data_IF_473068094648
#
_entry.id   IF_473068094648
#
_cell.length_a   1.000
_cell.length_b   1.000
_cell.length_c   1.000
_cell.angle_alpha   90.00
_cell.angle_beta   90.00
_cell.angle_gamma   90.00
#
_symmetry.space_group_name_H-M   'P 1'
#
loop_
_entity.id
_entity.type
_entity.pdbx_description
1 polymer ?
#
# COMPACT_ATOMS: atom_id res chain seq x y z
N UNK A 1 10.49 -0.19 43.85
CA UNK A 1 10.55 0.27 42.48
C UNK A 1 9.73 1.30 41.57
N UNK A 2 10.32 2.22 41.50
CA UNK A 2 8.99 3.27 40.48
C UNK A 2 9.55 3.35 39.13
N UNK A 3 8.56 2.52 38.79
CA UNK A 3 8.64 2.22 37.29
C UNK A 3 8.20 3.65 36.81
N UNK A 4 8.92 4.52 36.18
CA UNK A 4 9.42 5.43 35.34
C UNK A 4 8.02 5.23 34.12
N UNK A 5 6.81 5.87 33.93
CA UNK A 5 6.04 5.62 32.80
C UNK A 5 6.73 6.21 31.78
N UNK A 6 7.21 5.56 30.63
CA UNK A 6 7.83 6.19 29.73
C UNK A 6 6.78 7.16 29.45
N UNK A 7 7.40 8.85 28.46
CA UNK A 7 7.25 9.70 28.11
C UNK A 7 6.01 9.34 26.84
N UNK A 8 5.05 10.49 26.99
CA UNK A 8 3.55 9.81 25.98
C UNK A 8 4.49 10.35 24.43
N UNK A 9 5.27 10.98 24.57
CA UNK A 9 6.39 11.14 23.18
C UNK A 9 6.90 10.28 22.69
N UNK A 10 7.57 9.36 23.61
CA UNK A 10 8.43 7.57 23.34
C UNK A 10 7.45 6.93 22.77
N UNK A 11 6.39 6.76 23.38
CA UNK A 11 5.52 6.18 22.51
C UNK A 11 4.78 6.34 21.64
N UNK A 12 4.70 7.68 21.07
CA UNK A 12 4.68 7.94 20.06
C UNK A 12 5.04 7.95 18.93
N UNK A 13 6.81 8.47 19.16
CA UNK A 13 7.17 7.64 18.32
C UNK A 13 7.94 6.56 17.78
N UNK A 14 7.64 5.61 18.70
CA UNK A 14 7.64 4.54 18.49
C UNK A 14 6.72 4.01 18.09
N UNK A 15 5.38 4.21 18.02
CA UNK A 15 3.79 3.93 17.14
C UNK A 15 4.41 4.69 15.60
N UNK A 16 5.20 5.85 15.34
CA UNK A 16 5.61 6.22 14.01
C UNK A 16 6.11 5.20 13.14
N UNK A 17 7.60 4.53 14.45
CA UNK A 17 8.96 4.10 13.40
C UNK A 17 8.00 2.73 13.51
N UNK A 18 7.42 2.00 14.35
CA UNK A 18 6.25 0.65 13.75
C UNK A 18 5.55 0.47 12.19
N UNK A 19 4.88 1.78 12.17
CA UNK A 19 4.15 2.41 11.27
C UNK A 19 5.11 2.28 9.87
N UNK A 20 6.11 3.12 9.90
CA UNK A 20 6.88 3.05 8.58
C UNK A 20 7.45 1.54 8.63
N UNK A 21 8.08 1.21 9.18
CA UNK A 21 8.65 -0.32 9.21
C UNK A 21 7.52 -1.18 8.40
N UNK A 22 6.12 -1.45 9.04
CA UNK A 22 5.17 -2.12 8.27
C UNK A 22 4.61 -1.37 6.82
N UNK A 23 4.89 -0.45 6.80
CA UNK A 23 4.59 -0.05 5.62
C UNK A 23 5.42 -0.21 4.07
N UNK A 24 6.80 -0.39 5.24
CA UNK A 24 7.72 -0.60 4.10
C UNK A 24 8.14 -2.52 3.64
N UNK A 25 7.88 -2.72 4.75
CA UNK A 25 7.96 -4.48 4.84
C UNK A 25 6.72 -4.90 3.43
N UNK A 26 5.29 -4.27 3.57
CA UNK A 26 3.90 -4.60 2.77
C UNK A 26 4.75 -3.73 1.30
N UNK A 27 5.64 -2.46 0.83
CA UNK A 27 5.89 -2.84 -0.23
C UNK A 27 7.08 -3.40 -0.37
N UNK A 28 7.87 -4.15 0.25
CA UNK A 28 9.00 -5.24 -0.27
C UNK A 28 8.26 -6.18 -0.28
N UNK A 29 6.83 -6.88 0.33
CA UNK A 29 6.24 -8.11 -0.26
C UNK A 29 6.22 -7.94 -1.41
N UNK A 30 5.51 -6.60 -2.22
CA UNK A 30 4.83 -6.21 -3.28
C UNK A 30 5.74 -6.35 -4.41
N UNK A 31 6.82 -5.55 -4.04
CA UNK A 31 7.81 -5.72 -5.09
C UNK A 31 8.83 -7.04 -5.19
N UNK A 32 9.22 -7.27 -4.54
CA UNK A 32 9.76 -9.02 -4.28
C UNK A 32 8.68 -9.89 -4.87
N UNK A 33 7.79 -9.66 -4.87
CA UNK A 33 6.51 -10.96 -5.72
C UNK A 33 6.74 -10.45 -6.89
N UNK A 34 6.41 -8.92 -7.43
CA UNK A 34 6.24 -8.57 -8.72
C UNK A 34 7.88 -9.40 -9.54
N UNK A 35 8.82 -8.87 -8.63
CA UNK A 35 10.42 -9.60 -9.37
C UNK A 35 10.63 -11.28 -9.33
N UNK A 36 10.30 -12.24 -8.49
CA UNK A 36 10.04 -13.35 -7.98
C UNK A 36 9.34 -13.68 -8.95
N UNK A 37 7.48 -13.64 -9.52
CA UNK A 37 6.73 -13.62 -10.67
C UNK A 37 7.55 -14.01 -11.92
N UNK A 38 8.10 -12.07 -12.43
CA UNK A 38 8.86 -12.18 -13.36
C UNK A 38 10.32 -13.26 -13.56
N UNK A 39 11.02 -13.33 -12.51
CA UNK A 39 12.14 -14.13 -12.40
C UNK A 39 11.58 -15.68 -12.78
N UNK A 40 10.67 -15.89 -12.08
CA UNK A 40 10.10 -17.45 -12.12
C UNK A 40 9.64 -17.73 -13.63
N UNK A 41 8.61 -16.62 -14.01
CA UNK A 41 8.04 -16.62 -14.98
C UNK A 41 8.92 -16.98 -16.54
N UNK A 42 10.59 -16.01 -16.65
CA UNK A 42 11.29 -16.48 -16.93
C UNK A 42 12.01 -17.53 -17.24
N UNK A 43 11.95 -17.97 -16.37
CA UNK A 43 13.04 -19.83 -15.99
C UNK A 43 11.94 -20.73 -16.15
N UNK A 44 10.61 -20.63 -16.08
CA UNK A 44 9.52 -21.70 -16.29
C UNK A 44 9.90 -21.70 -18.22
N UNK A 45 9.69 -20.29 -18.53
CA UNK A 45 9.61 -20.52 -19.99
C UNK A 45 10.74 -21.00 -20.70
N UNK A 46 11.98 -20.17 -20.59
CA UNK A 46 13.13 -21.43 -20.30
C UNK A 46 13.30 -22.76 -20.42
N UNK A 47 12.69 -23.26 -19.39
CA UNK A 47 12.45 -24.34 -19.00
C UNK A 47 11.88 -25.58 -20.30
N UNK A 48 10.74 -24.83 -20.97
CA UNK A 48 9.89 -25.34 -21.99
C UNK A 48 10.51 -25.02 -22.99
N UNK A 49 10.67 -23.93 -23.59
CA UNK A 49 10.75 -23.09 -24.78
C UNK A 49 12.56 -23.22 -25.06
N UNK A 50 13.62 -23.91 -24.57
CA UNK A 50 15.17 -23.97 -24.61
C UNK A 50 14.81 -25.18 -25.34
N UNK A 51 15.01 -25.79 -26.72
CA UNK A 51 15.25 -26.84 -27.66
C UNK A 51 16.76 -27.50 -26.92
N UNK A 52 17.08 -28.75 -28.30
CA UNK A 52 18.67 -29.52 -27.74
C UNK A 52 19.48 -28.45 -28.04
N UNK A 53 20.88 -28.21 -27.46
CA UNK A 53 21.57 -27.60 -27.56
C UNK A 53 22.74 -27.16 -28.74
N UNK A 54 22.26 -28.74 -29.55
CA UNK A 54 23.11 -28.01 -30.69
C UNK A 54 22.53 -27.40 -31.65
N UNK A 55 21.47 -26.92 -32.21
CA UNK A 55 20.89 -25.62 -32.53
C UNK A 55 21.72 -24.25 -32.41
N UNK A 56 21.83 -23.96 -31.33
CA UNK A 56 22.87 -22.56 -30.89
C UNK A 56 24.24 -22.60 -31.03
N UNK A 57 24.50 -21.02 -31.29
CA UNK A 57 26.39 -21.20 -31.03
C UNK A 57 26.48 -21.06 -29.95
N UNK A 58 28.11 -21.10 -30.34
CA UNK A 58 28.89 -20.92 -28.54
C UNK A 58 28.23 -19.38 -27.78
N UNK A 59 27.44 -18.33 -28.82
CA UNK A 59 27.66 -17.17 -28.34
C UNK A 59 26.59 -17.23 -27.34
N UNK A 60 25.44 -17.49 -28.22
CA UNK A 60 24.18 -17.63 -27.80
C UNK A 60 23.78 -18.37 -26.51
N UNK A 61 24.54 -19.75 -26.18
CA UNK A 61 24.76 -20.33 -25.23
C UNK A 61 25.15 -19.16 -24.15
N UNK A 62 26.25 -18.95 -24.31
CA UNK A 62 27.01 -17.68 -22.60
C UNK A 62 25.46 -16.97 -22.94
N UNK A 63 25.51 -16.28 -23.77
CA UNK A 63 23.96 -15.19 -23.63
C UNK A 63 23.12 -15.76 -22.35
N UNK A 64 22.39 -16.85 -23.15
CA UNK A 64 21.26 -17.62 -22.73
C UNK A 64 21.23 -17.74 -21.54
N UNK A 65 22.75 -18.53 -20.86
CA UNK A 65 23.02 -19.12 -19.06
C UNK A 65 23.44 -17.19 -18.70
N UNK A 66 23.93 -16.54 -19.25
CA UNK A 66 23.67 -15.07 -18.63
C UNK A 66 22.67 -14.63 -18.04
N UNK A 67 21.73 -14.69 -19.25
CA UNK A 67 20.23 -14.07 -18.56
C UNK A 67 19.60 -15.31 -17.48
N UNK A 68 19.74 -16.75 -17.49
CA UNK A 68 19.20 -17.87 -16.52
C UNK A 68 19.89 -17.14 -15.45
N UNK A 69 20.98 -16.51 -14.81
CA UNK A 69 21.97 -16.42 -13.71
C UNK A 69 21.22 -15.63 -13.60
N UNK A 70 20.85 -13.96 -14.25
CA UNK A 70 20.10 -13.15 -13.78
C UNK A 70 18.95 -13.45 -13.18
N UNK A 71 18.31 -13.82 -13.86
CA UNK A 71 16.56 -14.14 -13.46
C UNK A 71 16.56 -15.27 -12.50
N UNK A 72 17.27 -16.35 -12.24
CA UNK A 72 17.70 -17.27 -11.36
C UNK A 72 18.14 -15.77 -9.68
N UNK A 73 19.15 -15.00 -9.99
CA UNK A 73 19.03 -14.09 -8.78
C UNK A 73 17.76 -13.58 -8.74
N UNK A 74 17.34 -12.85 -9.72
CA UNK A 74 16.10 -12.04 -9.30
C UNK A 74 15.16 -12.64 -8.33
N UNK A 75 14.94 -13.95 -9.29
CA UNK A 75 14.20 -15.18 -8.41
C UNK A 75 14.34 -15.46 -7.00
N UNK A 76 15.52 -15.32 -6.59
CA UNK A 76 15.72 -15.19 -5.25
C UNK A 76 15.77 -14.32 -4.28
N UNK A 77 15.79 -13.37 -4.92
CA UNK A 77 16.17 -11.91 -4.57
C UNK A 77 14.77 -11.59 -4.42
N UNK A 78 14.08 -11.53 -5.23
CA UNK A 78 12.66 -11.28 -5.25
C UNK A 78 11.64 -12.58 -4.22
N UNK A 79 12.12 -13.41 -3.78
CA UNK A 79 11.83 -14.47 -2.74
C UNK A 79 12.12 -13.84 -1.06
N UNK A 80 13.42 -14.02 -1.79
CA UNK A 80 14.09 -13.56 -0.10
C UNK A 80 13.52 -11.79 0.45
N UNK A 81 13.08 -11.08 -0.33
CA UNK A 81 12.13 -10.10 0.22
C UNK A 81 10.76 -10.37 0.63
N UNK A 82 9.92 -10.97 -0.34
CA UNK A 82 8.71 -11.60 0.31
C UNK A 82 8.97 -12.22 1.26
N UNK A 83 9.80 -12.97 1.75
CA UNK A 83 9.92 -14.05 2.82
C UNK A 83 10.13 -12.83 4.02
N UNK A 84 11.36 -11.73 4.22
CA UNK A 84 11.49 -10.88 5.10
C UNK A 84 10.50 -10.04 5.56
N UNK A 85 9.48 -9.80 4.73
CA UNK A 85 8.20 -8.69 4.56
C UNK A 85 6.92 -9.85 5.09
N UNK A 86 6.84 -10.88 4.92
CA UNK A 86 6.08 -12.01 5.44
C UNK A 86 6.91 -11.93 6.94
N UNK A 87 7.70 -12.59 7.27
CA UNK A 87 8.05 -12.75 8.63
C UNK A 87 7.81 -11.66 9.18
N UNK A 88 8.31 -10.48 9.01
CA UNK A 88 7.60 -9.29 9.91
C UNK A 88 6.58 -8.85 10.12
N UNK A 89 5.79 -9.19 8.99
CA UNK A 89 4.26 -8.52 8.95
C UNK A 89 3.29 -9.53 9.69
N UNK A 90 3.89 -11.01 9.61
CA UNK A 90 3.09 -11.92 9.93
C UNK A 90 3.56 -13.02 10.81
N UNK A 91 4.62 -12.39 11.61
CA UNK A 91 5.62 -12.94 12.88
C UNK A 91 4.65 -13.89 14.05
N UNK A 92 2.90 -13.15 13.84
CA UNK A 92 2.42 -13.85 14.79
C UNK A 92 1.59 -15.17 14.16
N UNK A 93 1.74 -15.38 12.83
CA UNK A 93 0.28 -16.40 12.06
C UNK A 93 1.18 -17.57 11.70
N UNK A 94 0.92 -18.44 11.92
CA UNK A 94 1.72 -19.87 12.07
C UNK A 94 1.48 -20.23 10.66
N UNK A 95 0.64 -19.85 10.07
CA UNK A 95 -0.03 -20.78 8.33
C UNK A 95 1.07 -19.95 8.36
N UNK A 96 2.12 -18.76 7.86
CA UNK A 96 2.69 -18.20 6.71
C UNK A 96 4.36 -19.61 7.14
N UNK A 97 4.43 -20.23 7.71
CA UNK A 97 5.51 -20.55 7.92
C UNK A 97 5.76 -21.97 7.32
N UNK A 98 4.12 -22.76 7.21
CA UNK A 98 3.74 -23.85 6.63
C UNK A 98 3.67 -23.44 5.23
N UNK A 99 2.96 -22.37 5.08
CA UNK A 99 3.08 -22.34 3.30
C UNK A 99 4.35 -21.84 2.47
N UNK A 100 5.25 -21.74 3.16
CA UNK A 100 6.63 -21.43 2.65
C UNK A 100 7.70 -22.74 2.94
N UNK A 101 7.05 -23.58 4.06
CA UNK A 101 7.70 -25.02 3.53
C UNK A 101 6.84 -25.77 2.35
N UNK A 102 5.72 -25.71 2.29
CA UNK A 102 4.74 -25.95 1.40
C UNK A 102 5.72 -25.72 -0.13
N UNK A 103 5.84 -24.40 -0.21
CA UNK A 103 6.93 -23.39 -1.52
C UNK A 103 8.15 -24.31 -2.03
N UNK A 104 8.79 -24.43 -0.97
CA UNK A 104 9.99 -24.87 -0.82
C UNK A 104 10.12 -26.20 -1.34
N UNK A 105 9.75 -26.95 -0.85
CA UNK A 105 9.54 -28.99 -1.19
C UNK A 105 8.57 -28.78 -2.52
N UNK A 106 7.73 -27.92 -3.23
CA UNK A 106 7.37 -27.83 -4.36
C UNK A 106 8.44 -27.50 -5.57
N UNK A 107 9.06 -26.54 -5.08
CA UNK A 107 10.37 -25.97 -6.38
C UNK A 107 11.17 -27.14 -6.16
N UNK A 108 11.68 -27.92 -4.97
CA UNK A 108 12.48 -28.70 -5.09
C UNK A 108 12.52 -30.49 -5.56
N UNK A 109 11.33 -31.02 -5.28
CA UNK A 109 10.58 -31.98 -5.71
C UNK A 109 9.59 -31.95 -6.98
N UNK A 110 8.31 -31.12 -6.61
CA UNK A 110 7.24 -31.37 -7.21
C UNK A 110 7.43 -30.67 -8.67
N UNK A 111 8.20 -29.81 -9.36
CA UNK A 111 9.00 -29.20 -10.25
C UNK A 111 9.61 -30.33 -11.35
N UNK A 112 10.51 -30.98 -10.30
CA UNK A 112 11.13 -32.07 -11.42
C UNK A 112 10.52 -33.07 -11.63
N UNK A 113 9.74 -33.28 -10.63
CA UNK A 113 8.12 -34.56 -10.91
C UNK A 113 7.35 -34.46 -11.53
N UNK A 114 6.40 -33.05 -11.79
CA UNK A 114 5.80 -32.52 -12.88
C UNK A 114 6.63 -32.65 -14.38
N UNK A 115 7.68 -32.61 -14.43
CA UNK A 115 8.13 -32.31 -15.35
C UNK A 115 8.51 -33.59 -16.55
N UNK A 116 9.25 -34.74 -15.25
CA UNK A 116 9.16 -36.46 -15.44
C UNK A 116 8.08 -36.97 -16.19
N UNK A 117 6.39 -36.04 -15.70
CA UNK A 117 5.34 -36.73 -16.45
C UNK A 117 4.95 -36.39 -17.50
N UNK A 118 5.76 -35.09 -17.81
CA UNK A 118 5.19 -34.69 -19.53
C UNK A 118 6.67 -34.58 -20.41
N UNK A 119 7.76 -34.63 -20.18
CA UNK A 119 8.90 -34.91 -20.88
C UNK A 119 10.08 -35.80 -19.94
N UNK A 120 11.10 -35.95 -21.27
CA UNK A 120 12.54 -36.62 -20.11
C UNK A 120 12.81 -35.45 -19.02
N UNK A 121 13.65 -35.97 -18.22
CA UNK A 121 14.17 -35.17 -17.22
C UNK A 121 15.39 -34.66 -18.18
N UNK A 122 15.87 -33.20 -18.13
CA UNK A 122 16.88 -32.48 -18.90
C UNK A 122 18.13 -33.48 -18.50
N UNK A 123 18.78 -33.51 -19.60
CA UNK A 123 20.24 -34.22 -19.83
C UNK A 123 21.06 -33.51 -18.58
N UNK A 124 22.09 -33.79 -17.65
CA UNK A 124 23.20 -33.09 -17.13
C UNK A 124 23.76 -31.74 -17.91
N UNK A 125 23.94 -31.04 -17.15
CA UNK A 125 25.18 -30.07 -18.38
C UNK A 125 24.29 -28.94 -19.31
N UNK A 126 23.24 -29.45 -19.57
CA UNK A 126 22.12 -28.80 -20.83
C UNK A 126 21.45 -27.87 -20.14
N UNK A 127 21.01 -26.24 -20.54
CA UNK A 127 20.90 -25.09 -20.58
C UNK A 127 19.31 -25.40 -19.62
N UNK A 128 18.42 -26.62 -20.40
CA UNK A 128 17.22 -26.70 -19.23
C UNK A 128 17.75 -27.05 -17.48
N UNK A 129 18.34 -28.04 -17.69
CA UNK A 129 18.86 -28.69 -16.26
C UNK A 129 19.56 -27.46 -15.74
N UNK A 130 20.10 -26.47 -16.44
CA UNK A 130 20.61 -24.97 -15.22
C UNK A 130 19.47 -24.22 -15.46
N UNK A 131 18.58 -23.96 -15.89
CA UNK A 131 17.34 -23.43 -15.70
C UNK A 131 16.72 -24.01 -14.15
N UNK A 132 16.28 -25.27 -13.95
CA UNK A 132 15.94 -26.63 -13.30
C UNK A 132 16.53 -26.08 -11.78
N UNK A 133 18.32 -25.91 -12.28
CA UNK A 133 18.88 -25.78 -10.74
C UNK A 133 18.71 -24.39 -10.41
N UNK A 134 17.93 -23.67 -11.49
CA UNK A 134 18.18 -21.88 -10.25
C UNK A 134 16.32 -22.21 -9.67
N UNK A 135 15.18 -23.12 -10.37
CA UNK A 135 14.75 -23.09 -9.39
C UNK A 135 14.72 -24.24 -8.35
N UNK A 136 15.38 -24.84 -8.18
CA UNK A 136 16.02 -25.55 -6.71
C UNK A 136 16.68 -24.93 -6.16
N UNK A 137 17.52 -23.70 -6.17
CA UNK A 137 17.83 -22.87 -5.51
C UNK A 137 16.94 -22.51 -5.00
N UNK A 138 15.92 -21.92 -5.41
CA UNK A 138 14.45 -21.25 -4.51
C UNK A 138 14.40 -21.72 -2.73
N UNK A 139 14.67 -23.33 -2.76
CA UNK A 139 14.25 -24.32 -1.33
C UNK A 139 14.88 -23.08 -0.23
N UNK A 140 16.80 -23.12 -0.82
CA UNK A 140 17.26 -22.26 0.48
C UNK A 140 16.81 -20.87 0.60
N UNK A 141 16.11 -20.46 -0.04
CA UNK A 141 15.51 -19.05 0.35
C UNK A 141 14.10 -19.17 1.01
N UNK A 142 13.48 -20.32 1.16
CA UNK A 142 12.44 -20.54 0.83
C UNK A 142 12.23 -21.43 2.44
N UNK A 143 12.98 -22.43 2.72
CA UNK A 143 12.34 -23.48 3.38
C UNK A 143 13.73 -23.04 4.73
N UNK A 144 14.61 -22.41 5.28
CA UNK A 144 15.24 -22.16 6.42
C UNK A 144 14.39 -21.34 7.17
N UNK A 145 14.01 -20.30 6.60
CA UNK A 145 13.05 -19.35 7.02
C UNK A 145 11.32 -19.83 7.69
N UNK A 146 10.75 -20.44 6.86
CA UNK A 146 9.71 -21.51 6.81
C UNK A 146 9.88 -22.20 8.17
N UNK A 147 10.75 -22.72 8.37
CA UNK A 147 10.99 -24.33 9.56
C UNK A 147 10.73 -22.68 10.99
N UNK A 148 12.01 -22.29 10.78
CA UNK A 148 11.98 -21.31 11.58
C UNK A 148 10.87 -20.42 12.20
N UNK A 149 9.90 -20.25 11.54
CA UNK A 149 8.38 -20.07 11.65
C UNK A 149 8.00 -20.85 12.11
N UNK A 150 7.75 -21.63 11.54
CA UNK A 150 7.02 -22.93 11.95
C UNK A 150 6.96 -23.39 13.59
N UNK A 151 8.37 -23.59 13.69
CA UNK A 151 8.86 -23.81 15.08
C UNK A 151 8.55 -23.18 16.08
N UNK A 152 9.38 -21.98 16.29
CA UNK A 152 9.13 -20.76 17.01
C UNK A 152 7.86 -20.02 16.91
N UNK A 153 7.11 -20.22 15.78
CA UNK A 153 5.62 -19.05 16.43
C UNK A 153 4.57 -19.96 16.70
N UNK A 154 5.04 -21.82 16.26
CA UNK A 154 4.21 -22.57 16.93
C UNK A 154 4.48 -22.79 18.49
N UNK A 155 5.70 -22.66 19.17
CA UNK A 155 5.46 -22.51 20.39
C UNK A 155 5.35 -21.96 21.26
N UNK A 156 5.31 -20.38 20.72
CA UNK A 156 5.09 -19.58 21.24
C UNK A 156 3.70 -18.96 21.08
N UNK A 157 2.58 -19.56 20.42
CA UNK A 157 1.47 -19.56 20.54
C UNK A 157 0.89 -20.89 21.07
N UNK A 158 1.39 -22.06 21.47
CA UNK A 158 1.40 -23.07 22.22
C UNK A 158 1.53 -22.58 23.87
N UNK A 159 2.68 -21.71 23.68
CA UNK A 159 2.29 -21.33 25.55
C UNK A 159 1.61 -19.96 25.36
N UNK A 160 1.20 -19.06 24.61
CA UNK A 160 0.40 -17.61 24.77
C UNK A 160 -1.29 -18.47 25.29
N UNK A 161 -1.75 -19.65 24.39
CA UNK A 161 -2.69 -20.25 24.18
C UNK A 161 -2.73 -20.81 25.56
N UNK A 162 -1.81 -21.62 26.68
CA UNK A 162 -1.64 -22.26 27.44
C UNK A 162 -1.99 -20.84 28.62
N UNK A 163 -1.51 -19.63 28.67
CA UNK A 163 -1.25 -18.94 29.39
C UNK A 163 -2.25 -17.65 29.35
N UNK A 164 -2.90 -17.45 28.44
CA UNK A 164 -3.62 -16.47 28.70
C UNK A 164 -5.08 -16.59 27.46
N UNK A 165 -5.88 -17.81 27.42
CA UNK A 165 -7.07 -18.00 27.38
C UNK A 165 -7.66 -17.22 26.00
N UNK A 166 -8.74 -17.78 25.44
CA UNK A 166 -8.86 -17.41 24.08
C UNK A 166 -9.57 -15.51 24.41
N UNK A 167 -9.57 -15.13 25.10
CA UNK A 167 -10.78 -13.76 25.38
C UNK A 167 -9.64 -12.66 25.12
N UNK A 168 -8.95 -12.13 24.65
CA UNK A 168 -8.20 -10.88 24.29
C UNK A 168 -9.02 -9.70 23.08
N UNK A 169 -9.66 -10.52 22.12
CA UNK A 169 -9.91 -9.68 20.63
C UNK A 169 -11.80 -8.62 20.97
N UNK A 170 -11.71 -8.23 22.48
CA UNK A 170 -13.03 -7.68 22.09
C UNK A 170 -12.80 -6.07 22.52
N UNK A 171 -11.61 -5.79 22.77
CA UNK A 171 -11.09 -4.35 23.34
C UNK A 171 -11.03 -2.92 22.06
N UNK A 172 -11.35 -3.26 20.87
CA UNK A 172 -10.95 -1.78 19.97
C UNK A 172 -11.59 -1.29 19.18
N UNK A 173 -12.82 -1.25 19.15
CA UNK A 173 -14.19 -0.23 18.63
C UNK A 173 -14.82 1.09 19.32
N UNK A 174 -13.73 1.96 19.75
CA UNK A 174 -14.47 3.33 19.70
C UNK A 174 -14.91 4.33 18.46
N UNK A 175 -16.37 4.33 18.29
CA UNK A 175 -17.06 5.42 17.72
C UNK A 175 -17.55 5.36 16.95
N UNK A 176 -17.66 3.76 16.48
CA UNK A 176 -18.91 3.52 15.26
C UNK A 176 -20.37 3.68 15.29
N UNK A 177 -20.84 4.05 16.53
CA UNK A 177 -21.99 4.52 16.86
C UNK A 177 -22.90 5.64 16.99
N UNK A 178 -22.22 6.91 16.76
CA UNK A 178 -22.41 8.06 16.73
C UNK A 178 -23.37 8.94 15.97
N UNK A 179 -24.92 8.81 16.67
CA UNK A 179 -25.53 9.39 15.88
C UNK A 179 -25.55 10.69 14.85
N UNK A 180 -26.39 10.85 13.80
CA UNK A 180 -26.16 11.81 12.96
C UNK A 180 -27.16 13.13 13.04
N UNK A 181 -27.40 14.26 12.82
CA UNK A 181 -29.07 15.36 12.63
C UNK A 181 -28.58 15.51 10.95
N UNK A 182 -29.94 15.76 10.79
CA UNK A 182 -30.19 16.39 9.60
C UNK A 182 -30.37 17.77 9.96
N UNK A 183 -29.05 18.20 8.77
CA UNK A 183 -29.32 19.70 9.33
C UNK A 183 -28.10 20.28 7.86
N UNK A 184 -28.92 21.32 7.08
CA UNK A 184 -28.29 21.72 6.28
C UNK A 184 -26.94 22.15 5.80
N UNK A 185 -26.80 21.31 5.40
CA UNK A 185 -24.95 21.29 5.20
C UNK A 185 -24.12 22.43 4.29
N UNK A 186 -23.45 23.04 4.59
CA UNK A 186 -22.72 24.19 4.11
C UNK A 186 -21.34 23.70 3.89
N UNK A 187 -20.72 23.58 2.91
CA UNK A 187 -19.55 23.26 2.01
C UNK A 187 -18.14 24.12 3.01
N UNK A 188 -17.53 23.52 4.07
CA UNK A 188 -16.54 24.11 4.81
C UNK A 188 -17.24 24.71 5.93
N UNK A 189 -18.75 24.82 6.17
CA UNK A 189 -19.04 25.44 7.34
C UNK A 189 -18.72 25.08 8.73
N UNK A 190 -19.70 26.08 9.62
CA UNK A 190 -19.27 26.00 10.90
C UNK A 190 -19.49 24.78 11.67
N UNK A 191 -19.04 24.48 12.53
CA UNK A 191 -19.13 22.99 13.35
C UNK A 191 -20.87 22.83 13.62
N UNK A 192 -21.77 23.64 13.87
CA UNK A 192 -23.32 23.43 14.12
C UNK A 192 -23.70 23.19 12.81
N UNK A 193 -23.27 23.71 11.44
CA UNK A 193 -23.58 23.61 10.11
C UNK A 193 -23.43 22.08 9.49
N UNK A 194 -22.87 20.93 10.68
CA UNK A 194 -22.13 19.71 10.38
C UNK A 194 -23.41 19.16 10.83
N UNK A 195 -23.67 17.35 10.78
CA UNK A 195 -24.69 16.50 11.03
C UNK A 195 -24.35 16.57 12.72
N UNK A 196 -22.98 16.50 13.06
CA UNK A 196 -22.47 15.63 14.58
C UNK A 196 -22.96 16.88 15.48
N UNK A 197 -22.93 17.71 15.32
CA UNK A 197 -23.37 19.06 16.15
C UNK A 197 -24.93 18.94 16.69
N UNK A 198 -25.14 18.81 18.34
CA UNK A 198 -26.41 18.26 18.92
C UNK A 198 -27.12 19.67 19.19
N UNK A 199 -27.94 19.78 19.13
CA UNK A 199 -28.95 20.91 19.58
C UNK A 199 -28.93 21.12 21.17
N UNK A 200 -28.71 20.25 21.86
CA UNK A 200 -28.43 20.53 23.24
C UNK A 200 -26.92 21.28 23.70
N UNK A 201 -26.17 20.64 22.72
CA UNK A 201 -24.41 20.98 22.83
C UNK A 201 -24.28 22.54 22.26
N UNK A 202 -25.11 23.12 21.53
CA UNK A 202 -25.58 24.39 20.60
C UNK A 202 -26.01 25.42 21.44
N UNK A 203 -27.05 25.07 22.46
CA UNK A 203 -27.32 25.76 23.22
C UNK A 203 -26.65 26.48 24.60
N UNK A 204 -25.60 25.44 24.44
CA UNK A 204 -24.66 26.01 26.12
C UNK A 204 -23.49 26.43 25.09
N UNK A 205 -23.14 26.13 24.04
CA UNK A 205 -21.53 26.11 23.58
C UNK A 205 -21.13 27.24 23.53
N UNK A 206 -19.86 27.78 23.95
CA UNK A 206 -19.66 29.66 24.07
C UNK A 206 -18.76 29.73 22.63
N UNK A 207 -18.59 28.47 21.69
CA UNK A 207 -18.00 28.86 20.43
C UNK A 207 -19.29 28.78 19.41
N UNK A 208 -20.54 28.21 19.41
CA UNK A 208 -21.99 28.59 18.97
C UNK A 208 -22.21 30.30 19.01
N UNK A 209 -22.34 30.58 20.59
CA UNK A 209 -22.63 31.89 20.59
C UNK A 209 -21.88 32.81 20.54
N UNK A 210 -20.20 32.58 20.52
CA UNK A 210 -19.31 33.71 19.74
C UNK A 210 -19.29 34.20 17.66
N UNK A 211 -20.23 32.70 17.43
CA UNK A 211 -20.15 32.62 16.02
C UNK A 211 -19.18 32.29 15.26
N UNK A 212 -17.74 31.68 15.89
CA UNK A 212 -16.46 31.19 15.63
C UNK A 212 -16.70 29.56 15.40
N UNK A 213 -15.05 28.98 14.72
CA UNK A 213 -15.33 28.07 14.11
C UNK A 213 -14.59 27.37 15.21
N UNK A 214 -14.37 26.14 15.96
CA UNK A 214 -14.01 25.36 16.59
C UNK A 214 -12.70 25.02 16.18
N UNK A 215 -12.63 24.62 14.82
CA UNK A 215 -11.51 24.19 14.16
C UNK A 215 -10.19 25.31 13.66
N UNK A 216 -10.54 26.36 13.85
CA UNK A 216 -9.80 27.09 13.53
C UNK A 216 -8.93 27.96 14.72
N UNK A 217 -9.90 27.92 15.75
CA UNK A 217 -9.91 28.26 17.40
C UNK A 217 -9.01 27.00 18.03
N UNK A 218 -8.93 25.49 17.51
CA UNK A 218 -8.24 24.64 17.81
C UNK A 218 -8.97 23.84 19.13
N UNK A 219 -10.00 24.37 19.34
CA UNK A 219 -10.98 24.12 20.56
C UNK A 219 -12.36 23.25 20.31
N UNK A 220 -12.64 21.88 20.50
CA UNK A 220 -14.16 22.03 20.22
C UNK A 220 -14.39 20.92 20.92
N UNK A 221 -15.77 20.90 21.42
CA UNK A 221 -16.55 19.49 21.97
C UNK A 221 -16.09 18.13 21.63
N UNK A 222 -15.50 17.65 20.57
CA UNK A 222 -14.94 16.48 20.48
C UNK A 222 -13.67 16.14 20.43
N UNK A 223 -12.85 17.60 20.78
CA UNK A 223 -11.17 17.23 20.57
C UNK A 223 -11.31 18.03 21.96
N UNK A 224 -11.74 18.95 22.82
CA UNK A 224 -11.46 19.57 23.91
C UNK A 224 -12.19 19.16 25.05
N UNK A 225 -11.64 18.15 25.86
CA UNK A 225 -12.70 18.15 27.30
C UNK A 225 -13.33 19.13 28.02
N UNK A 226 -12.57 20.23 28.06
CA UNK A 226 -13.23 21.51 28.95
C UNK A 226 -14.22 22.09 28.32
N UNK A 227 -14.30 21.82 27.24
CA UNK A 227 -15.70 22.72 25.94
C UNK A 227 -16.57 21.82 25.94
N UNK A 228 -16.63 20.35 26.55
CA UNK A 228 -17.68 19.47 26.37
C UNK A 228 -18.43 19.65 28.21
N UNK A 229 -17.50 19.50 28.57
CA UNK A 229 -17.69 20.21 30.38
C UNK A 229 -18.09 21.26 30.41
N UNK A 230 -17.84 22.02 29.91
CA UNK A 230 -18.65 23.78 29.89
C UNK A 230 -20.16 23.83 29.24
N UNK A 231 -20.23 22.79 28.22
CA UNK A 231 -21.91 22.77 27.36
C UNK A 231 -22.35 22.23 28.76
N UNK A 232 -22.33 21.08 29.25
CA UNK A 232 -22.90 20.03 29.87
C UNK A 232 -22.88 20.92 32.00
N UNK A 233 -22.29 21.58 31.58
CA UNK A 233 -22.34 22.82 33.40
C UNK A 233 -23.13 23.99 32.96
N UNK A 234 -24.36 24.11 33.45
CA UNK A 234 -25.28 24.92 33.03
C UNK A 234 -25.04 26.74 33.12
N UNK A 235 -23.72 26.81 32.54
CA UNK A 235 -23.56 27.94 32.12
C UNK A 235 -23.89 29.54 31.37
N UNK A 236 -24.78 29.38 31.78
CA UNK A 236 -25.54 31.20 31.10
C UNK A 236 -24.21 31.90 30.12
N UNK A 237 -24.74 31.77 28.84
CA UNK A 237 -23.81 32.70 27.78
C UNK A 237 -24.67 34.07 27.62
N UNK A 238 -24.18 34.73 27.61
CA UNK A 238 -24.79 36.16 26.85
C UNK A 238 -24.98 36.28 25.63
N UNK A 239 -25.96 36.86 25.27
CA UNK A 239 -26.23 37.10 23.67
C UNK A 239 -25.12 37.84 23.42
N UNK A 240 -23.99 38.53 23.45
CA UNK A 240 -22.91 39.09 22.88
C UNK A 240 -22.15 38.35 22.91
N UNK A 241 -21.88 38.42 21.25
CA UNK A 241 -20.47 37.09 20.93
C UNK A 241 -19.43 37.69 21.29
N UNK A 242 -18.98 38.61 21.38
CA UNK A 242 -17.50 39.33 22.45
C UNK A 242 -17.36 38.74 23.50
N UNK A 243 -18.42 38.99 23.87
CA UNK A 243 -18.32 38.14 25.59
C UNK A 243 -18.19 37.61 25.34
N UNK A 244 -19.19 36.50 24.63
CA UNK A 244 -18.82 34.62 24.56
C UNK A 244 -17.28 34.00 23.78
N UNK A 245 -16.81 34.88 23.51
CA UNK A 245 -15.73 34.54 23.00
C UNK A 245 -14.62 34.85 24.04
N UNK A 246 -14.66 35.07 25.00
CA UNK A 246 -13.74 35.11 26.25
C UNK A 246 -13.86 33.97 27.11
N UNK A 247 -15.12 33.38 26.90
CA UNK A 247 -15.70 31.56 27.35
C UNK A 247 -15.01 30.38 26.85
N UNK A 248 -14.51 30.76 25.65
CA UNK A 248 -13.52 29.62 24.67
C UNK A 248 -12.53 29.60 25.76
N UNK A 249 -12.62 28.20 26.46
CA UNK A 249 -11.54 27.81 26.85
C UNK A 249 -9.92 27.56 26.08
N UNK A 250 -9.55 28.18 25.97
CA UNK A 250 -7.94 27.87 24.96
C UNK A 250 -7.43 26.78 25.95
N UNK A 251 -6.60 26.10 25.47
CA UNK A 251 -5.56 24.84 26.46
C UNK A 251 -3.96 25.80 25.99
N UNK A 252 -3.44 26.22 26.62
CA UNK A 252 -2.34 26.96 26.78
C UNK A 252 -1.12 26.21 27.34
N UNK A 253 -1.04 24.92 26.93
CA UNK A 253 -0.20 23.78 27.66
C UNK A 253 0.39 22.87 26.72
N UNK A 254 -0.70 22.98 25.80
CA UNK A 254 -0.24 22.45 24.14
C UNK A 254 0.42 23.26 23.33
N UNK A 255 1.05 22.38 22.14
CA UNK A 255 1.78 23.16 21.21
C UNK A 255 0.62 23.51 20.08
N UNK A 256 0.86 24.58 19.20
CA UNK A 256 0.18 24.26 18.00
C UNK A 256 0.10 23.37 17.07
N UNK A 257 1.23 22.15 17.01
CA UNK A 257 1.13 21.42 16.31
C UNK A 257 0.54 20.18 17.16
N UNK A 258 0.37 19.92 18.49
CA UNK A 258 -0.09 18.73 18.92
C UNK A 258 -1.89 19.35 18.88
N UNK A 259 -2.11 20.50 18.88
CA UNK A 259 -3.68 21.18 18.88
C UNK A 259 -4.16 20.54 17.59
N UNK A 260 -3.13 20.86 16.63
CA UNK A 260 -3.50 20.27 14.99
C UNK A 260 -3.63 19.22 15.13
N UNK A 261 -2.67 18.43 15.68
CA UNK A 261 -2.39 16.26 15.72
C UNK A 261 -3.94 15.99 16.49
N UNK A 262 -4.68 16.37 17.40
CA UNK A 262 -5.61 16.26 18.64
C UNK A 262 -6.91 16.62 17.30
N UNK A 263 -7.03 17.69 17.08
CA UNK A 263 -8.12 18.11 15.89
C UNK A 263 -8.51 17.03 14.53
N UNK A 264 -6.93 16.87 14.38
CA UNK A 264 -7.03 15.96 12.89
C UNK A 264 -7.65 14.52 13.38
N UNK A 265 -7.98 14.10 14.50
CA UNK A 265 -9.01 13.48 15.30
C UNK A 265 -10.01 12.90 15.33
N UNK A 266 -10.50 14.29 15.22
CA UNK A 266 -11.94 15.22 15.82
C UNK A 266 -12.88 14.48 14.55
N UNK A 267 -14.04 13.70 14.11
CA UNK A 267 -14.76 13.84 13.98
C UNK A 267 -15.07 14.77 12.35
N UNK A 268 -15.41 16.13 13.02
CA UNK A 268 -15.89 17.16 13.10
C UNK A 268 -14.65 17.41 11.71
N UNK A 269 -13.85 17.53 12.09
CA UNK A 269 -12.19 17.55 11.00
C UNK A 269 -12.47 17.29 9.92
N UNK A 270 -13.03 15.75 9.98
CA UNK A 270 -12.84 14.57 9.45
C UNK A 270 -13.89 14.94 8.48
N UNK A 271 -15.28 15.23 9.05
CA UNK A 271 -16.04 15.36 7.85
C UNK A 271 -15.98 16.90 6.89
N UNK A 272 -14.74 17.86 7.55
CA UNK A 272 -14.68 18.86 6.51
C UNK A 272 -13.10 18.31 5.62
N UNK A 273 -12.57 17.99 6.12
CA UNK A 273 -11.50 16.93 5.27
C UNK A 273 -12.26 16.03 3.73
N UNK A 274 -13.73 15.46 3.97
CA UNK A 274 -14.85 14.89 3.38
C UNK A 274 -15.27 15.76 2.36
N UNK A 275 -15.84 16.65 2.59
CA UNK A 275 -15.89 17.86 2.03
C UNK A 275 -14.96 18.55 0.72
N UNK A 276 -14.16 18.78 1.55
CA UNK A 276 -12.48 19.56 0.33
C UNK A 276 -12.56 18.00 -0.37
N UNK A 277 -12.56 16.76 0.01
CA UNK A 277 -12.30 15.43 -1.45
C UNK A 277 -13.20 15.80 -2.05
N UNK A 278 -14.83 15.92 -1.75
CA UNK A 278 -15.82 15.87 -2.76
C UNK A 278 -16.15 17.57 -3.81
N UNK A 279 -15.12 18.27 -3.46
CA UNK A 279 -14.36 19.07 -4.05
C UNK A 279 -13.49 18.74 -5.25
N UNK A 280 -12.27 18.71 -4.61
CA UNK A 280 -11.27 18.06 -5.50
C UNK A 280 -11.20 17.12 -6.10
N UNK A 281 -11.86 16.03 -5.83
CA UNK A 281 -12.04 14.47 -6.68
C UNK A 281 -12.33 14.72 -8.05
N UNK A 282 -13.82 15.82 -8.27
CA UNK A 282 -14.38 15.98 -9.63
C UNK A 282 -13.40 16.64 -10.13
N UNK A 283 -12.81 17.55 -9.74
CA UNK A 283 -11.81 18.88 -10.64
C UNK A 283 -10.38 17.94 -10.90
N UNK A 284 -10.43 17.64 -10.39
CA UNK A 284 -8.97 16.09 -10.66
C UNK A 284 -8.97 15.86 -11.82
N UNK A 285 -10.10 15.02 -11.68
CA UNK A 285 -10.81 13.82 -12.94
C UNK A 285 -11.07 14.85 -14.08
N UNK A 286 -11.80 15.48 -13.99
CA UNK A 286 -12.29 16.79 -15.29
C UNK A 286 -10.90 17.39 -15.94
N UNK A 287 -9.90 18.21 -14.92
CA UNK A 287 -8.38 18.69 -15.56
C UNK A 287 -7.58 17.39 -15.78
N UNK A 288 -7.55 16.03 -15.24
CA UNK A 288 -7.03 14.70 -16.12
C UNK A 288 -7.63 14.36 -17.30
N UNK A 289 -8.60 14.46 -17.49
CA UNK A 289 -9.14 14.05 -18.58
C UNK A 289 -9.11 15.60 -19.70
N UNK A 290 -8.85 16.43 -19.37
CA UNK A 290 -8.40 17.90 -19.78
C UNK A 290 -7.18 18.18 -20.54
N UNK A 291 -6.53 17.75 -19.78
CA UNK A 291 -4.99 17.15 -19.99
C UNK A 291 -4.79 16.46 -21.35
N UNK A 292 -5.29 15.12 -20.87
CA UNK A 292 -5.26 13.72 -21.91
C UNK A 292 -5.93 14.61 -22.80
N UNK A 293 -6.96 15.09 -23.44
CA UNK A 293 -7.75 15.30 -24.36
C UNK A 293 -6.60 16.38 -25.49
N UNK A 294 -6.54 17.59 -25.06
CA UNK A 294 -5.54 18.89 -25.57
C UNK A 294 -4.01 18.00 -26.05
N UNK A 295 -3.39 17.33 -24.91
CA UNK A 295 -2.21 17.17 -25.39
C UNK A 295 -1.76 15.24 -25.60
N UNK A 296 -2.85 14.80 -26.54
CA UNK A 296 -3.33 13.81 -27.21
C UNK A 296 -2.26 13.48 -27.96
N UNK A 297 -1.56 13.93 -28.86
CA UNK A 297 -0.49 13.89 -29.71
C UNK A 297 0.87 13.88 -29.06
N UNK A 298 1.39 14.52 -28.33
CA UNK A 298 2.71 14.09 -27.80
C UNK A 298 2.25 13.12 -26.56
N UNK A 299 1.50 13.23 -26.04
CA UNK A 299 1.47 11.84 -25.05
C UNK A 299 1.12 10.59 -26.07
N UNK A 300 0.78 10.18 -26.73
CA UNK A 300 1.22 8.92 -27.82
C UNK A 300 2.25 8.89 -28.26
N UNK A 301 2.58 10.09 -28.82
CA UNK A 301 4.79 9.65 -28.86
C UNK A 301 5.26 9.23 -27.94
N UNK A 302 4.99 9.76 -26.96
CA UNK A 302 5.90 8.81 -25.81
C UNK A 302 5.28 7.73 -25.11
N UNK A 303 4.09 7.49 -25.61
CA UNK A 303 3.68 6.07 -25.32
C UNK A 303 4.21 4.74 -26.26
N UNK A 304 4.84 5.57 -27.72
CA UNK A 304 5.43 4.56 -28.66
C UNK A 304 6.56 4.56 -28.22
N UNK A 305 6.93 5.80 -27.95
CA UNK A 305 8.82 5.31 -27.19
C UNK A 305 9.05 4.96 -25.89
N UNK A 306 8.06 4.37 -24.98
CA UNK A 306 8.25 3.64 -23.89
C UNK A 306 8.11 2.35 -24.63
N UNK A 307 7.10 1.94 -25.68
CA UNK A 307 6.94 0.44 -26.20
C UNK A 307 8.09 0.49 -26.99
N UNK A 308 9.09 1.41 -27.83
CA UNK A 308 10.29 1.07 -28.08
C UNK A 308 11.43 0.90 -27.56
N UNK A 309 11.33 1.65 -26.05
CA UNK A 309 12.04 1.04 -24.87
C UNK A 309 12.25 -0.28 -24.46
N UNK A 310 10.61 -0.85 -24.51
CA UNK A 310 10.48 -1.89 -23.96
C UNK A 310 10.72 -3.16 -24.86
N UNK A 311 10.58 -2.82 -26.30
CA UNK A 311 10.98 -3.81 -27.52
C UNK A 311 12.93 -4.09 -27.19
N UNK A 312 13.31 -2.75 -26.84
CA UNK A 312 14.83 -2.89 -26.85
C UNK A 312 15.22 -3.95 -25.65
N UNK A 313 14.23 -3.71 -24.37
CA UNK A 313 14.91 -4.38 -22.99
C UNK A 313 14.06 -6.00 -23.17
N UNK A 314 13.19 -6.41 -24.05
CA UNK A 314 12.73 -7.45 -24.21
C UNK A 314 13.78 -8.19 -24.95
N UNK A 315 14.04 -7.48 -26.50
CA UNK A 315 14.84 -8.37 -27.42
C UNK A 315 16.30 -8.38 -27.12
N UNK A 316 16.68 -7.98 -25.67
CA UNK A 316 17.85 -8.59 -25.06
C UNK A 316 17.61 -9.66 -24.00
N UNK A 317 16.79 -9.84 -23.75
CA UNK A 317 16.10 -11.03 -22.62
C UNK A 317 15.65 -11.90 -23.27
N UNK A 318 14.99 -12.32 -24.92
CA UNK A 318 14.38 -12.99 -25.68
C UNK A 318 15.35 -14.37 -25.61
N UNK A 319 14.79 -15.38 -25.54
CA UNK A 319 15.43 -16.90 -25.71
C UNK A 319 15.71 -17.36 -27.02
N UNK A 320 15.20 -16.54 -27.89
CA UNK A 320 15.37 -16.84 -29.23
C UNK A 320 15.94 -15.90 -30.22
N UNK A 321 17.19 -16.28 -30.90
CA UNK A 321 17.88 -14.90 -31.26
C UNK A 321 17.12 -14.37 -32.62
N UNK A 322 16.59 -15.47 -33.46
CA UNK A 322 15.90 -15.19 -34.69
C UNK A 322 14.78 -14.84 -34.79
N UNK A 323 13.68 -14.02 -33.27
CA UNK A 323 12.62 -13.72 -33.30
C UNK A 323 13.05 -12.34 -32.69
N UNK A 324 13.90 -12.12 -32.31
CA UNK A 324 14.13 -10.55 -31.38
C UNK A 324 14.44 -9.55 -32.25
N UNK A 325 12.84 -9.45 -33.59
CA UNK A 325 13.31 -8.22 -33.91
C UNK A 325 12.61 -7.17 -32.65
N UNK A 326 13.42 -6.19 -33.31
CA UNK A 326 13.13 -4.65 -32.83
C UNK A 326 12.13 -4.09 -33.05
N UNK A 327 11.24 -3.61 -32.52
CA UNK A 327 10.05 -2.87 -32.86
C UNK A 327 9.05 -2.78 -33.02
N UNK A 328 8.49 -4.53 -32.82
CA UNK A 328 7.70 -5.31 -33.21
C UNK A 328 6.54 -4.82 -32.37
N UNK A 329 6.56 -4.62 -31.24
CA UNK A 329 5.46 -3.93 -30.26
C UNK A 329 4.85 -2.23 -30.68
N UNK A 330 6.06 -1.60 -31.35
CA UNK A 330 5.95 -0.41 -31.58
C UNK A 330 5.08 -0.74 -33.05
N UNK A 331 5.28 -1.68 -34.12
CA UNK A 331 4.93 -1.80 -35.26
C UNK A 331 3.67 -2.22 -35.17
N UNK A 332 3.20 -3.24 -34.55
CA UNK A 332 1.78 -4.07 -33.71
C UNK A 332 0.90 -2.71 -33.70
N UNK A 333 1.40 -1.65 -32.57
CA UNK A 333 0.76 -0.52 -32.04
C UNK A 333 0.60 0.70 -33.16
N UNK A 334 1.29 0.68 -33.75
CA UNK A 334 1.08 1.89 -34.95
C UNK A 334 -0.26 1.00 -35.87
N UNK A 335 0.49 -0.43 -36.43
CA UNK A 335 -0.53 -0.66 -37.51
C UNK A 335 -2.32 -0.86 -36.73
N UNK A 336 -2.38 -0.47 -35.81
CA UNK A 336 -3.23 -1.09 -35.42
C UNK A 336 -4.14 0.40 -34.37
N UNK A 337 -4.96 1.74 -35.16
CA UNK A 337 -5.53 2.53 -34.38
C UNK A 337 -5.85 2.41 -33.53
N UNK A 338 -6.58 1.02 -32.80
CA UNK A 338 -7.55 0.90 -32.09
C UNK A 338 -7.00 0.33 -30.83
N UNK A 339 -5.72 -0.34 -31.27
CA UNK A 339 -4.90 -0.89 -30.17
C UNK A 339 -4.27 0.37 -29.56
N UNK A 340 -3.61 1.38 -30.08
CA UNK A 340 -3.49 2.44 -30.01
C UNK A 340 -4.28 3.11 -28.88
N UNK A 341 -5.29 3.12 -29.24
CA UNK A 341 -6.32 3.93 -28.33
C UNK A 341 -6.75 3.57 -27.33
N UNK A 342 -6.88 2.33 -27.53
CA UNK A 342 -6.87 1.41 -25.95
C UNK A 342 -5.71 1.19 -24.66
N UNK A 343 -4.26 1.45 -25.33
CA UNK A 343 -3.24 2.09 -24.67
C UNK A 343 -3.11 3.42 -24.17
N UNK A 344 -3.53 4.12 -25.25
CA UNK A 344 -3.69 5.51 -24.41
C UNK A 344 -4.63 5.30 -23.25
N UNK A 345 -6.15 5.21 -23.69
CA UNK A 345 -7.22 5.17 -22.31
C UNK A 345 -6.55 4.65 -21.37
N UNK A 346 -5.72 3.57 -21.17
CA UNK A 346 -5.19 2.81 -20.32
C UNK A 346 -4.10 3.73 -19.49
N UNK A 347 -3.28 3.87 -19.93
CA UNK A 347 -2.80 4.90 -19.17
C UNK A 347 -3.34 6.16 -18.83
N UNK A 348 -3.85 6.61 -19.32
CA UNK A 348 -4.90 7.57 -18.49
C UNK A 348 -5.98 7.35 -17.58
N UNK A 349 -6.21 6.21 -17.49
CA UNK A 349 -6.69 5.50 -16.09
C UNK A 349 -5.97 5.51 -15.43
N UNK A 350 -4.55 4.82 -15.63
CA UNK A 350 -3.44 4.64 -14.21
C UNK A 350 -3.28 6.04 -13.88
N UNK A 351 -2.89 6.88 -14.47
CA UNK A 351 -2.67 8.25 -14.14
C UNK A 351 -3.20 9.15 -13.21
N UNK A 352 -4.82 8.85 -14.02
CA UNK A 352 -5.88 9.37 -12.88
C UNK A 352 -5.65 8.40 -11.61
N UNK A 353 -6.09 7.21 -11.52
CA UNK A 353 -5.70 6.74 -10.34
C UNK A 353 -4.94 7.19 -9.41
N UNK A 354 -3.70 7.07 -9.94
CA UNK A 354 -2.31 7.71 -8.95
C UNK A 354 -2.97 8.93 -8.60
N UNK A 355 -3.64 10.22 -9.49
CA UNK A 355 -3.93 11.33 -9.08
C UNK A 355 -4.92 11.78 -8.03
N UNK A 356 -5.85 10.95 -8.12
CA UNK A 356 -6.56 10.35 -7.33
C UNK A 356 -6.08 10.27 -5.65
N UNK A 357 -5.29 9.29 -5.33
CA UNK A 357 -4.42 8.75 -4.85
C UNK A 357 -3.94 9.52 -3.67
N UNK A 358 -3.08 10.98 -4.67
CA UNK A 358 -2.34 11.73 -3.98
C UNK A 358 -3.39 12.53 -3.51
N UNK A 359 -4.47 13.15 -4.13
CA UNK A 359 -5.45 13.91 -3.45
C UNK A 359 -6.11 13.45 -2.43
N UNK A 360 -5.75 12.21 -2.42
CA UNK A 360 -6.87 11.33 -0.87
C UNK A 360 -5.50 11.35 0.04
N UNK A 361 -4.17 11.26 -0.42
CA UNK A 361 -3.49 11.41 0.68
C UNK A 361 -2.97 12.53 1.23
N UNK A 362 -3.23 13.86 0.01
CA UNK A 362 -3.05 15.15 0.80
C UNK A 362 -4.21 15.58 1.60
N UNK A 363 -5.52 15.25 1.47
CA UNK A 363 -6.41 15.77 1.92
C UNK A 363 -6.66 14.61 3.62
N UNK A 364 -6.49 13.55 3.28
CA UNK A 364 -7.24 12.56 4.76
C UNK A 364 -5.44 12.54 5.12
N UNK A 365 -4.71 12.29 4.90
CA UNK A 365 -3.31 11.68 5.26
C UNK A 365 -2.48 13.29 5.33
N UNK A 366 -2.63 13.85 5.55
CA UNK A 366 -1.88 15.37 5.24
C UNK A 366 -2.69 16.36 5.78
N UNK A 367 -4.18 16.34 5.78
CA UNK A 367 -5.27 17.00 6.46
C UNK A 367 -4.95 18.74 6.08
N UNK A 368 -4.80 18.84 4.90
CA UNK A 368 -4.47 20.12 4.45
C UNK A 368 -5.83 21.01 3.61
#
# INVERSE_FOLDING_TARGET
>A
MSTKRPSVQREYQQQIVLRWITTITYRMIAVGAIIFVVGLAYLLYALFALGDQGSYSATDIARIQGNLTLFGRLALLGAGMVVIGLAWNYLEEEVVGFVLVLLAVFFYWGIPFLLGQIDSLPAPGTLRDFALTQLRNLMWVLFPPGIILVVFVGIAQGIRRMRYGAALDQTLKLGSGVSRQEVQQRFLGKCWQLPYCRDYVRQRCPIYHARRTCWREGVGCMCEEKTIVMALQNVRLSDDPEKNARYIPHNKTLTRAELRARCAECVIYNEHQRQKYQLFAPLTVGTMIGVAYFFRAPLQEKVFNLLSLLDQLLARFTLMPSEAQKGVLEAAARANETAALILYISLVIVALSYALRIVETVVFKWKL
#
